data_IF_835096153195
#
_entry.id   IF_835096153195
#
_cell.length_a   1.000
_cell.length_b   1.000
_cell.length_c   1.000
_cell.angle_alpha   90.00
_cell.angle_beta   90.00
_cell.angle_gamma   90.00
#
_symmetry.space_group_name_H-M   'P 1'
#
loop_
_entity.id
_entity.type
_entity.pdbx_description
1 polymer ?
#
# COMPACT_ATOMS: atom_id res chain seq x y z
N UNK A 1 23.79 10.36 -15.51
CA UNK A 1 22.90 9.51 -14.52
C UNK A 1 21.79 10.17 -14.31
N UNK A 2 20.36 9.52 -14.31
CA UNK A 2 19.27 9.95 -13.44
C UNK A 2 19.82 10.28 -12.03
N UNK A 3 19.05 10.94 -11.35
CA UNK A 3 19.13 10.91 -9.58
C UNK A 3 18.09 9.59 -9.13
N UNK A 4 19.02 8.49 -8.46
CA UNK A 4 18.39 7.64 -8.13
C UNK A 4 16.20 7.70 -7.00
N UNK A 5 15.58 6.92 -7.86
CA UNK A 5 14.56 7.17 -7.08
C UNK A 5 14.70 6.55 -5.62
N UNK A 6 14.06 7.34 -4.28
CA UNK A 6 13.84 6.42 -2.67
C UNK A 6 12.67 6.39 -2.76
N UNK A 7 11.89 5.40 -2.29
CA UNK A 7 10.37 5.37 -1.78
C UNK A 7 10.20 4.92 -0.14
N UNK A 8 9.91 5.84 0.75
CA UNK A 8 9.54 5.77 1.98
C UNK A 8 8.34 4.70 1.90
N UNK A 9 8.29 3.49 1.69
CA UNK A 9 7.51 2.84 1.69
C UNK A 9 6.75 2.52 3.27
N UNK A 10 5.79 3.58 3.33
CA UNK A 10 4.83 3.33 4.80
C UNK A 10 4.06 1.89 4.97
N UNK A 11 4.31 1.66 5.77
CA UNK A 11 3.08 0.38 5.76
C UNK A 11 1.87 0.56 5.24
N UNK A 12 1.01 0.34 4.43
CA UNK A 12 -0.33 -0.32 4.11
C UNK A 12 -0.75 0.76 3.26
N UNK A 13 0.02 1.95 2.78
CA UNK A 13 -0.32 2.97 1.85
C UNK A 13 0.06 2.99 0.51
N UNK A 14 -0.79 1.87 0.26
CA UNK A 14 -0.62 1.34 -1.44
C UNK A 14 0.62 1.02 -1.81
N UNK A 15 1.68 1.14 -1.27
CA UNK A 15 3.10 1.01 -1.92
C UNK A 15 3.54 -0.36 -2.53
N UNK A 16 2.52 -0.91 -2.05
CA UNK A 16 2.95 -2.68 -3.03
C UNK A 16 2.24 -2.44 -4.53
N UNK A 17 1.18 -1.97 -4.64
CA UNK A 17 1.14 -1.22 -5.90
C UNK A 17 1.64 -0.45 -6.89
N UNK A 18 1.99 0.62 -6.16
CA UNK A 18 3.24 1.56 -6.33
C UNK A 18 4.68 1.19 -6.95
N UNK A 19 4.93 0.68 -5.83
CA UNK A 19 6.36 -0.94 -6.54
C UNK A 19 6.44 -1.70 -7.22
N UNK A 20 4.57 -2.64 -7.38
CA UNK A 20 4.12 -3.16 -8.68
C UNK A 20 4.46 -2.23 -10.26
N UNK A 21 4.08 -1.24 -10.21
CA UNK A 21 4.12 -0.32 -11.12
C UNK A 21 5.58 0.54 -11.47
N UNK A 22 6.23 0.44 -10.80
CA UNK A 22 7.83 1.29 -10.84
C UNK A 22 8.42 -0.44 -11.05
N UNK A 23 8.75 -1.63 -10.77
CA UNK A 23 9.14 -2.43 -10.56
C UNK A 23 9.38 -2.61 -11.76
N UNK A 24 8.06 -2.88 -12.87
CA UNK A 24 7.94 -3.40 -14.71
C UNK A 24 9.03 -2.25 -14.79
N UNK A 25 8.88 -1.28 -15.04
CA UNK A 25 10.00 -0.09 -15.39
C UNK A 25 11.26 -0.48 -15.86
N UNK A 26 11.70 -1.03 -13.99
CA UNK A 26 13.16 -0.94 -13.46
C UNK A 26 13.85 -2.25 -14.41
N UNK A 27 12.93 -3.57 -14.15
CA UNK A 27 12.97 -4.69 -14.38
C UNK A 27 13.03 -4.16 -16.16
N UNK A 28 12.65 -3.87 -17.00
CA UNK A 28 12.46 -3.97 -18.48
C UNK A 28 13.62 -2.65 -18.56
N UNK A 29 14.39 -1.93 -17.92
CA UNK A 29 16.01 -1.34 -18.23
C UNK A 29 16.95 -2.03 -17.50
N UNK A 30 16.67 -3.36 -17.09
CA UNK A 30 17.64 -4.41 -16.64
C UNK A 30 18.50 -3.77 -15.65
N UNK A 31 17.51 -2.92 -14.52
CA UNK A 31 18.23 -2.30 -13.60
C UNK A 31 17.75 -3.36 -12.57
N UNK A 32 18.82 -3.98 -11.25
CA UNK A 32 18.45 -5.25 -9.87
C UNK A 32 17.96 -3.69 -8.67
N UNK A 33 16.01 -4.12 -9.17
CA UNK A 33 15.58 -3.41 -7.73
C UNK A 33 15.18 -4.46 -6.81
N UNK A 34 15.62 -4.01 -5.45
CA UNK A 34 15.35 -5.12 -4.39
C UNK A 34 14.67 -4.02 -3.07
N UNK A 35 13.70 -4.92 -2.57
CA UNK A 35 13.36 -4.06 -1.19
C UNK A 35 13.85 -4.30 0.02
N UNK A 36 14.10 -3.32 0.60
CA UNK A 36 14.51 -4.14 1.57
C UNK A 36 13.46 -4.81 2.67
N UNK A 37 13.74 -6.04 3.01
CA UNK A 37 12.84 -6.49 4.33
C UNK A 37 13.51 -7.03 5.32
N UNK A 38 15.09 -6.88 5.07
CA UNK A 38 16.05 -6.94 6.19
C UNK A 38 16.46 -8.08 6.54
N UNK A 39 15.84 -9.37 4.69
CA UNK A 39 16.51 -10.28 4.86
C UNK A 39 17.41 -10.37 3.70
N UNK A 40 19.05 -10.72 3.94
CA UNK A 40 20.12 -10.70 2.58
C UNK A 40 19.41 -12.06 1.53
N UNK A 41 20.31 -12.00 0.46
CA UNK A 41 19.73 -12.79 -0.69
C UNK A 41 20.11 -14.27 -0.42
N UNK A 42 21.11 -14.23 0.42
CA UNK A 42 21.70 -15.51 0.57
C UNK A 42 21.05 -16.23 1.97
N UNK A 43 20.40 -15.60 2.21
CA UNK A 43 19.58 -16.11 3.31
C UNK A 43 20.10 -15.27 5.07
N UNK A 44 18.93 -15.27 6.11
CA UNK A 44 19.37 -14.36 7.30
C UNK A 44 19.39 -12.98 7.12
N UNK A 45 19.53 -12.29 8.16
CA UNK A 45 19.41 -10.83 8.72
C UNK A 45 20.21 -10.35 7.97
N UNK A 46 19.79 -9.37 6.90
CA UNK A 46 20.80 -8.15 6.24
C UNK A 46 20.45 -6.50 7.00
N UNK A 47 21.83 -6.08 7.72
CA UNK A 47 21.23 -4.77 8.06
C UNK A 47 20.82 -3.22 7.05
N UNK A 48 20.90 -2.37 7.32
CA UNK A 48 20.30 -1.84 6.43
C UNK A 48 21.73 -1.28 5.85
N UNK A 49 22.93 -1.13 6.43
CA UNK A 49 24.33 -0.69 5.84
C UNK A 49 24.47 -1.48 5.06
N UNK A 50 24.31 -3.33 5.33
CA UNK A 50 24.64 -3.97 3.75
C UNK A 50 23.94 -3.95 2.81
N UNK A 51 22.38 -3.83 2.83
CA UNK A 51 21.34 -3.17 1.90
C UNK A 51 22.05 -1.75 0.57
N UNK A 52 22.31 -1.03 2.02
CA UNK A 52 22.56 -0.09 0.89
C UNK A 52 24.65 -0.12 0.46
N UNK A 53 24.94 -0.79 0.62
CA UNK A 53 26.30 -1.00 0.04
C UNK A 53 26.27 -2.03 -1.10
N UNK A 54 25.52 -3.24 -1.29
CA UNK A 54 24.83 -3.87 -2.38
C UNK A 54 23.81 -3.43 -3.14
N UNK A 55 23.43 -2.08 -2.85
CA UNK A 55 22.34 -1.10 -3.71
C UNK A 55 22.91 0.27 -3.86
N UNK A 56 23.94 0.35 -4.09
CA UNK A 56 25.02 1.81 -4.05
C UNK A 56 24.61 2.67 -5.03
N UNK A 57 24.31 2.11 -6.42
CA UNK A 57 24.12 2.02 -7.80
C UNK A 57 22.64 1.53 -8.14
N UNK A 58 21.82 1.21 -7.16
CA UNK A 58 20.64 1.22 -7.78
C UNK A 58 19.77 2.16 -8.41
N UNK A 59 19.00 2.31 -9.27
CA UNK A 59 18.22 3.53 -9.69
C UNK A 59 16.72 3.64 -9.10
N UNK A 60 16.54 2.48 -8.14
CA UNK A 60 15.80 2.24 -7.40
C UNK A 60 15.48 1.74 -6.30
N UNK A 61 15.44 2.36 -5.05
CA UNK A 61 15.56 1.90 -3.46
C UNK A 61 14.13 2.36 -2.93
N UNK A 62 13.92 1.23 -1.98
CA UNK A 62 12.60 1.38 -1.41
C UNK A 62 12.70 0.34 0.01
N UNK A 63 11.55 0.39 0.97
CA UNK A 63 11.66 -0.67 2.03
C UNK A 63 10.75 0.34 3.28
N UNK A 64 10.33 -0.30 4.06
CA UNK A 64 10.06 0.06 5.59
C UNK A 64 11.17 1.44 6.43
N UNK A 65 11.67 2.09 5.86
CA UNK A 65 12.63 2.78 5.95
C UNK A 65 12.89 4.67 6.53
N UNK A 66 12.90 4.75 7.48
CA UNK A 66 12.61 6.13 8.14
C UNK A 66 13.40 6.69 6.81
N UNK A 67 12.75 8.27 6.65
CA UNK A 67 13.21 9.10 5.45
C UNK A 67 14.59 9.85 5.87
N UNK A 68 14.97 9.96 7.21
CA UNK A 68 16.13 10.66 7.83
C UNK A 68 17.43 9.39 7.28
N UNK A 69 17.03 8.10 7.19
CA UNK A 69 18.04 7.03 6.28
C UNK A 69 18.04 7.27 5.18
N UNK A 70 17.23 7.62 4.63
CA UNK A 70 17.29 7.33 2.83
C UNK A 70 17.88 8.71 2.48
N UNK A 71 17.63 9.92 3.34
CA UNK A 71 18.37 11.34 3.03
C UNK A 71 20.16 11.16 3.43
N UNK A 72 20.57 10.21 4.91
CA UNK A 72 21.96 9.75 5.07
C UNK A 72 22.62 8.88 4.08
N UNK A 73 21.91 8.28 3.21
CA UNK A 73 22.58 6.89 2.83
C UNK A 73 22.32 7.38 1.18
N UNK A 74 21.50 8.05 1.10
CA UNK A 74 21.21 8.21 -0.35
C UNK A 74 20.85 9.56 -0.33
N UNK A 75 21.93 10.54 -0.22
CA UNK A 75 21.57 12.33 -0.32
C UNK A 75 21.18 12.67 -1.85
N UNK A 76 21.47 12.18 -2.87
CA UNK A 76 20.73 12.57 -4.26
C UNK A 76 20.07 12.02 -4.57
N UNK A 77 19.35 11.16 -3.65
CA UNK A 77 17.94 10.73 -4.31
C UNK A 77 16.72 10.93 -4.50
N UNK A 78 15.93 11.66 -5.04
CA UNK A 78 15.06 12.12 -4.98
C UNK A 78 13.77 11.30 -4.02
N UNK A 79 13.62 11.18 -3.44
CA UNK A 79 12.57 11.12 -1.95
C UNK A 79 11.06 11.12 -2.65
N UNK A 80 10.50 9.72 -2.03
CA UNK A 80 8.97 10.02 -2.72
C UNK A 80 8.34 8.96 -1.42
N UNK A 81 6.87 9.56 -1.51
CA UNK A 81 5.99 8.60 -0.47
C UNK A 81 4.23 8.50 -1.15
N UNK A 82 3.66 7.64 -0.13
CA UNK A 82 2.22 7.51 -0.23
C UNK A 82 1.94 7.67 0.98
N UNK A 83 0.91 8.33 1.31
CA UNK A 83 -0.03 8.56 2.63
C UNK A 83 -1.54 8.33 2.36
N UNK A 84 -1.99 7.77 3.87
CA UNK A 84 -3.47 7.21 3.57
C UNK A 84 -4.08 7.81 4.72
N UNK A 85 -5.50 7.95 4.58
CA UNK A 85 -6.09 7.74 5.92
C UNK A 85 -5.71 7.04 7.02
N UNK A 86 -5.28 7.99 8.38
CA UNK A 86 -5.20 7.24 9.41
C UNK A 86 -5.59 5.81 9.97
N UNK A 87 -6.88 6.00 10.02
CA UNK A 87 -8.11 5.06 10.31
C UNK A 87 -8.23 3.78 9.87
N UNK A 88 -8.00 4.34 8.54
CA UNK A 88 -8.06 3.50 7.30
C UNK A 88 -6.41 2.62 7.13
N UNK A 89 -5.66 3.36 7.53
CA UNK A 89 -4.47 2.30 7.22
C UNK A 89 -4.25 1.55 8.57
N UNK A 90 -4.68 2.10 9.85
CA UNK A 90 -4.73 1.49 11.28
C UNK A 90 -5.71 -0.08 11.11
N UNK A 91 -6.78 0.41 10.22
CA UNK A 91 -7.50 -1.03 9.67
C UNK A 91 -7.20 -1.96 8.82
N UNK A 92 -6.42 -1.52 7.93
CA UNK A 92 -5.46 -2.67 7.08
C UNK A 92 -4.27 -2.70 7.32
N UNK A 93 -3.70 -2.38 8.28
CA UNK A 93 -2.96 -3.31 8.67
C UNK A 93 -3.05 -4.37 9.74
N UNK A 94 -3.84 -3.73 10.83
CA UNK A 94 -4.47 -5.28 11.30
C UNK A 94 -5.23 -6.28 10.24
N UNK A 95 -5.92 -5.72 9.49
CA UNK A 95 -6.24 -6.76 8.18
C UNK A 95 -5.03 -7.66 7.68
N UNK A 96 -3.91 -6.85 7.65
CA UNK A 96 -2.96 -7.57 7.41
C UNK A 96 -2.05 -8.55 8.14
N UNK A 97 -1.63 -7.79 9.40
CA UNK A 97 -1.63 -8.70 10.38
C UNK A 97 -2.72 -9.92 10.98
N UNK A 98 -3.68 -9.83 10.92
CA UNK A 98 -4.68 -10.70 11.00
C UNK A 98 -4.52 -11.81 10.16
N UNK A 99 -4.00 -11.76 8.96
CA UNK A 99 -4.40 -12.79 8.03
C UNK A 99 -2.92 -13.75 7.93
N UNK A 100 -2.96 -15.08 8.60
CA UNK A 100 -2.20 -15.49 8.30
C UNK A 100 -1.20 -16.35 7.39
N UNK A 101 -1.70 -15.84 5.94
CA UNK A 101 -1.21 -16.14 4.73
C UNK A 101 -0.42 -15.11 4.50
N UNK A 102 -0.37 -13.40 5.07
CA UNK A 102 0.67 -12.39 4.85
C UNK A 102 1.77 -12.95 5.04
N UNK A 103 2.11 -13.70 6.43
CA UNK A 103 3.25 -14.06 7.33
C UNK A 103 3.25 -15.86 7.16
N UNK A 104 3.57 -16.47 6.33
CA UNK A 104 3.70 -17.38 5.96
C UNK A 104 5.15 -17.65 5.68
N UNK A 105 6.38 -19.05 5.96
CA UNK A 105 7.09 -19.25 6.20
C UNK A 105 8.07 -19.15 4.74
N UNK A 106 7.29 -18.04 3.81
CA UNK A 106 7.95 -17.62 2.52
C UNK A 106 8.06 -15.90 2.13
N UNK A 107 7.23 -15.68 3.27
CA UNK A 107 7.02 -13.92 3.81
C UNK A 107 8.82 -13.61 4.65
N UNK A 108 9.68 -13.23 3.49
CA UNK A 108 11.10 -12.41 3.83
C UNK A 108 10.89 -11.78 5.02
N UNK A 109 10.05 -11.14 5.45
CA UNK A 109 9.99 -10.57 6.51
C UNK A 109 9.50 -11.10 7.91
N UNK A 110 9.13 -12.45 7.97
CA UNK A 110 8.33 -12.95 8.43
C UNK A 110 9.63 -14.50 8.70
N UNK A 111 10.44 -14.51 7.86
CA UNK A 111 11.78 -15.17 7.90
C UNK A 111 13.07 -14.78 8.67
N UNK A 112 12.80 -13.25 8.77
CA UNK A 112 13.53 -12.44 9.49
C UNK A 112 13.20 -11.82 10.91
N UNK A 113 11.74 -12.27 11.01
CA UNK A 113 10.86 -11.56 12.57
C UNK A 113 11.79 -11.82 13.73
N UNK A 114 12.02 -11.02 14.75
CA UNK A 114 12.31 -11.25 15.96
C UNK A 114 11.19 -11.95 16.59
N UNK A 115 11.78 -13.27 17.66
CA UNK A 115 10.49 -13.27 18.43
C UNK A 115 9.21 -12.51 19.01
N UNK A 116 9.51 -11.75 19.47
CA UNK A 116 8.69 -10.47 19.96
C UNK A 116 7.95 -9.91 19.09
N UNK A 117 8.49 -9.73 17.46
CA UNK A 117 7.81 -9.58 16.46
C UNK A 117 6.71 -10.88 16.01
N UNK A 118 7.13 -12.17 15.96
CA UNK A 118 6.01 -13.31 15.95
C UNK A 118 5.51 -13.42 16.83
N UNK A 119 5.71 -13.20 18.24
CA UNK A 119 4.33 -12.94 19.31
C UNK A 119 3.56 -11.98 19.15
N UNK A 120 3.76 -10.84 18.70
CA UNK A 120 2.99 -10.18 18.52
C UNK A 120 2.08 -10.37 17.37
N UNK A 121 2.64 -10.92 16.06
CA UNK A 121 1.33 -11.58 14.93
C UNK A 121 0.53 -12.24 15.24
N UNK A 122 1.27 -13.61 16.04
CA UNK A 122 0.44 -14.49 16.41
C UNK A 122 -0.94 -13.74 17.35
N UNK A 123 -0.41 -12.92 18.16
CA UNK A 123 -1.42 -12.12 18.86
C UNK A 123 -2.64 -11.60 18.06
N UNK A 124 -2.20 -10.53 16.67
CA UNK A 124 -2.98 -10.17 15.91
C UNK A 124 -3.66 -10.73 15.09
N UNK A 125 -3.29 -12.47 14.80
CA UNK A 125 -4.05 -13.21 14.41
C UNK A 125 -5.00 -13.82 15.11
N UNK A 126 -5.54 -14.00 16.28
CA UNK A 126 -6.29 -14.43 17.55
C UNK A 126 -7.31 -13.23 17.83
N UNK A 127 -6.20 -12.31 17.80
CA UNK A 127 -7.41 -10.85 18.03
C UNK A 127 -8.66 -10.37 17.64
N UNK A 128 -9.65 -9.75 17.76
CA UNK A 128 -10.35 -8.72 17.42
C UNK A 128 -9.79 -7.27 16.70
N UNK A 129 -10.37 -6.49 15.97
CA UNK A 129 -9.86 -5.52 15.90
C UNK A 129 -10.26 -4.34 17.02
N UNK A 130 -10.79 -4.76 17.73
CA UNK A 130 -11.23 -4.18 19.08
C UNK A 130 -10.21 -4.76 20.38
N UNK A 131 -9.12 -6.13 20.43
CA UNK A 131 -8.51 -6.04 21.29
C UNK A 131 -7.39 -5.80 20.40
N UNK A 132 -6.98 -5.53 19.16
CA UNK A 132 -6.01 -5.39 18.55
C UNK A 132 -5.81 -3.65 18.53
N UNK A 133 -6.58 -3.02 18.81
CA UNK A 133 -6.43 -1.03 18.88
C UNK A 133 -6.48 -1.19 20.05
N UNK A 134 -6.51 -1.88 21.58
CA UNK A 134 -6.94 -2.06 22.79
C UNK A 134 -5.31 -2.50 22.96
N UNK A 135 -4.90 -2.79 22.87
CA UNK A 135 -3.39 -3.50 23.10
C UNK A 135 -2.36 -2.81 23.87
N UNK A 136 -1.80 -3.70 24.81
CA UNK A 136 -0.52 -2.76 25.44
C UNK A 136 0.57 -3.54 24.95
N UNK A 137 0.28 -4.18 23.83
CA UNK A 137 1.57 -4.58 23.80
C UNK A 137 3.00 -3.57 22.76
N UNK A 138 4.06 -3.64 23.28
CA UNK A 138 5.40 -2.47 22.93
C UNK A 138 5.09 -2.80 21.26
N UNK A 139 5.33 -4.00 21.31
CA UNK A 139 5.71 -4.58 19.43
C UNK A 139 4.83 -3.86 18.76
N UNK A 140 3.42 -4.71 18.89
CA UNK A 140 2.42 -3.86 17.85
C UNK A 140 2.12 -2.71 18.14
N UNK A 141 2.24 -1.86 19.52
CA UNK A 141 2.34 -0.66 19.30
C UNK A 141 3.08 0.22 18.68
N UNK A 142 4.26 -0.15 18.33
CA UNK A 142 5.42 0.31 17.69
C UNK A 142 5.32 0.30 16.36
N UNK A 143 4.60 -0.95 16.14
CA UNK A 143 5.22 -2.08 14.47
C UNK A 143 3.79 -1.55 14.02
N UNK A 144 2.35 -1.35 14.50
CA UNK A 144 1.14 -1.57 13.58
C UNK A 144 0.38 -0.39 14.25
N UNK A 145 0.40 0.23 14.99
CA UNK A 145 -0.32 1.39 15.18
C UNK A 145 0.26 2.75 15.81
N UNK A 146 -0.64 3.59 15.83
CA UNK A 146 -0.33 5.18 16.48
C UNK A 146 0.87 5.77 15.23
N UNK A 147 1.54 6.72 15.16
CA UNK A 147 1.83 7.76 14.53
C UNK A 147 2.48 7.73 13.52
N UNK A 148 2.47 6.59 12.81
CA UNK A 148 3.59 5.36 11.72
C UNK A 148 3.87 6.84 10.56
N UNK A 149 3.04 7.45 10.18
CA UNK A 149 3.18 8.33 8.75
C UNK A 149 3.90 9.16 9.37
N UNK A 150 3.88 9.76 10.64
CA UNK A 150 4.66 10.99 11.24
C UNK A 150 5.85 10.27 11.09
N UNK A 151 6.00 9.47 12.25
CA UNK A 151 7.86 8.90 12.52
C UNK A 151 8.45 8.77 11.19
N UNK A 152 7.70 7.83 10.31
CA UNK A 152 8.78 7.56 8.71
C UNK A 152 9.38 8.91 8.24
N UNK A 153 8.22 9.67 8.50
CA UNK A 153 8.42 10.69 7.48
C UNK A 153 9.28 12.08 8.27
N UNK A 154 9.73 12.14 9.52
CA UNK A 154 10.55 12.97 10.02
C UNK A 154 11.89 13.09 9.74
N UNK A 155 12.40 13.86 10.44
CA UNK A 155 13.82 13.69 10.35
C UNK A 155 14.51 14.58 11.53
N UNK A 156 13.45 14.90 12.60
CA UNK A 156 13.53 14.77 13.86
C UNK A 156 14.13 14.62 14.58
N UNK A 157 15.01 14.43 15.67
CA UNK A 157 15.72 13.56 17.31
C UNK A 157 15.20 13.94 18.07
N UNK A 158 14.11 14.72 18.68
CA UNK A 158 13.85 14.90 19.55
C UNK A 158 12.89 14.00 19.61
N UNK A 159 11.99 13.91 20.76
CA UNK A 159 11.22 12.75 21.51
C UNK A 159 9.67 12.75 21.49
N UNK A 160 9.68 14.25 21.46
CA UNK A 160 7.92 14.93 21.24
C UNK A 160 7.82 14.84 19.73
N UNK A 161 6.37 14.37 19.52
CA UNK A 161 5.73 14.14 18.33
C UNK A 161 5.23 15.50 17.68
N UNK A 162 5.11 16.36 18.51
CA UNK A 162 4.65 17.83 18.01
C UNK A 162 5.89 17.98 16.71
N UNK A 163 6.96 18.22 17.20
CA UNK A 163 8.19 18.21 16.70
C UNK A 163 8.66 17.09 15.65
N UNK A 164 8.12 15.94 15.62
CA UNK A 164 8.13 14.94 14.63
C UNK A 164 7.20 15.55 13.24
N UNK A 165 5.70 16.27 13.89
CA UNK A 165 4.83 16.32 13.11
C UNK A 165 5.18 17.88 11.97
N UNK A 166 5.68 19.04 12.62
CA UNK A 166 6.24 19.73 11.89
C UNK A 166 7.59 19.27 11.21
N UNK A 167 8.01 18.68 11.47
CA UNK A 167 9.36 17.91 10.72
C UNK A 167 8.88 17.19 9.41
N UNK A 168 7.57 16.41 9.58
CA UNK A 168 7.14 15.41 8.26
C UNK A 168 6.57 16.37 7.30
N UNK A 169 5.78 17.57 8.09
CA UNK A 169 4.71 18.55 7.17
C UNK A 169 6.19 19.20 6.16
N UNK A 170 7.18 19.49 6.88
CA UNK A 170 7.92 20.57 6.01
C UNK A 170 8.60 19.33 5.17
N UNK A 171 8.81 18.27 5.58
CA UNK A 171 9.59 17.39 4.52
C UNK A 171 8.68 16.57 3.15
N UNK A 172 7.50 16.41 3.44
CA UNK A 172 6.47 16.25 2.77
C UNK A 172 6.49 17.58 1.70
N UNK A 173 6.42 18.63 2.14
CA UNK A 173 6.44 20.00 1.57
C UNK A 173 7.89 20.01 0.30
N UNK A 174 8.81 19.64 0.44
CA UNK A 174 10.09 19.50 0.10
C UNK A 174 10.39 18.64 -0.50
N UNK A 175 9.40 17.33 -0.56
CA UNK A 175 9.84 16.34 -1.86
C UNK A 175 8.74 16.91 -2.68
N UNK A 176 9.53 15.61 -3.86
CA UNK A 176 9.56 16.42 -5.27
C UNK A 176 8.06 15.62 -5.63
N UNK A 177 7.82 14.53 -5.34
CA UNK A 177 6.15 13.85 -5.05
C UNK A 177 5.91 13.18 -3.85
N UNK A 178 4.32 13.25 -3.41
CA UNK A 178 3.96 12.15 -2.48
C UNK A 178 2.67 11.92 -2.95
N UNK A 179 2.07 10.85 -3.01
CA UNK A 179 0.76 10.20 -3.46
C UNK A 179 -0.47 10.20 -2.31
N UNK A 180 -1.64 9.79 -2.89
CA UNK A 180 -2.57 9.41 -1.28
C UNK A 180 -3.40 8.29 -1.82
N UNK A 181 -3.32 7.36 -1.02
CA UNK A 181 -3.60 6.05 -1.39
C UNK A 181 -5.32 6.07 -1.82
N UNK A 182 -6.00 6.90 -1.14
CA UNK A 182 -7.43 7.02 -1.84
C UNK A 182 -7.70 7.88 -3.12
N UNK A 183 -6.76 8.82 -2.95
CA UNK A 183 -6.75 8.98 -4.61
C UNK A 183 -5.34 8.75 -5.90
N UNK A 184 -5.47 7.51 -5.87
CA UNK A 184 -4.44 6.23 -6.26
C UNK A 184 -4.00 6.92 -7.75
N UNK A 185 -5.19 6.77 -8.83
CA UNK A 185 -5.16 7.33 -10.16
C UNK A 185 -4.27 8.65 -10.33
N UNK A 186 -4.81 9.55 -9.21
CA UNK A 186 -4.25 10.92 -9.47
C UNK A 186 -2.83 10.94 -9.23
N UNK A 187 -2.42 10.45 -8.24
CA UNK A 187 -1.25 10.36 -7.53
C UNK A 187 -0.32 9.96 -8.73
N UNK A 188 -0.75 8.92 -9.37
CA UNK A 188 0.30 8.57 -10.26
C UNK A 188 0.18 9.50 -11.65
N UNK A 189 -0.75 10.09 -12.36
CA UNK A 189 -0.62 11.47 -13.25
C UNK A 189 -0.28 12.49 -12.42
N UNK A 190 -0.14 12.76 -11.21
CA UNK A 190 0.75 13.45 -10.77
C UNK A 190 2.57 12.81 -10.37
N UNK A 191 2.85 11.81 -10.41
CA UNK A 191 4.10 11.18 -10.60
C UNK A 191 4.12 11.40 -11.62
N UNK A 192 3.74 10.57 -12.94
CA UNK A 192 4.38 10.76 -14.12
C UNK A 192 4.53 12.67 -14.73
N UNK A 193 3.80 13.38 -14.25
CA UNK A 193 3.71 14.71 -14.89
C UNK A 193 5.20 15.42 -14.26
N UNK A 194 5.97 14.96 -13.64
CA UNK A 194 6.88 15.26 -12.36
C UNK A 194 8.30 13.98 -12.63
N UNK A 195 7.55 13.23 -13.11
CA UNK A 195 8.84 12.12 -13.41
C UNK A 195 8.29 11.98 -14.79
N UNK A 196 8.50 12.13 -16.06
CA UNK A 196 8.09 12.66 -17.16
C UNK A 196 8.96 11.07 -18.58
N UNK A 197 10.16 10.48 -17.38
CA UNK A 197 10.45 8.86 -18.03
C UNK A 197 9.39 7.94 -17.06
N UNK A 198 8.53 8.55 -16.82
CA UNK A 198 7.68 7.20 -16.00
C UNK A 198 6.98 6.47 -17.13
N UNK A 199 7.00 5.12 -16.65
CA UNK A 199 5.66 4.38 -17.59
C UNK A 199 4.57 4.85 -17.45
N UNK A 200 3.46 4.11 -18.56
CA UNK A 200 2.01 4.21 -18.67
C UNK A 200 1.90 3.07 -17.09
N UNK A 201 0.59 3.56 -16.73
CA UNK A 201 0.35 2.57 -15.43
C UNK A 201 -0.55 1.46 -15.90
N UNK A 202 -0.24 0.50 -15.45
CA UNK A 202 -1.39 -0.49 -16.25
C UNK A 202 -1.12 -1.66 -14.52
N UNK A 203 -1.23 -1.25 -13.63
CA UNK A 203 -1.78 -1.81 -12.66
C UNK A 203 -3.50 -2.06 -12.44
N UNK A 204 -4.15 -3.06 -12.50
CA UNK A 204 -5.54 -4.07 -11.78
C UNK A 204 -5.92 -3.61 -10.76
N UNK A 205 -6.84 -2.79 -10.53
CA UNK A 205 -7.62 -2.05 -8.96
C UNK A 205 -7.49 -3.07 -7.95
N UNK A 206 -7.81 -4.34 -8.17
CA UNK A 206 -7.61 -5.30 -7.73
C UNK A 206 -6.08 -5.63 -6.78
N UNK A 207 -5.00 -5.20 -7.47
CA UNK A 207 -3.79 -4.75 -7.00
C UNK A 207 -3.60 -3.70 -6.02
N UNK A 208 -4.48 -2.58 -5.93
CA UNK A 208 -4.14 -1.83 -5.05
C UNK A 208 -4.87 -1.99 -3.79
N UNK A 209 -5.44 -2.95 -3.79
CA UNK A 209 -6.03 -3.58 -1.96
C UNK A 209 -5.91 -4.99 -2.25
N UNK A 210 -5.13 -5.33 -1.52
CA UNK A 210 -4.50 -7.19 -1.23
C UNK A 210 -5.04 -7.78 -0.23
N UNK A 211 -5.63 -6.90 0.79
CA UNK A 211 -6.29 -7.44 1.78
C UNK A 211 -7.49 -8.27 1.99
N UNK A 212 -7.66 -9.80 1.82
CA UNK A 212 -8.57 -10.75 1.61
C UNK A 212 -9.82 -10.61 2.85
N UNK A 213 -9.31 -10.18 3.82
CA UNK A 213 -10.41 -10.61 4.94
C UNK A 213 -11.18 -9.43 5.02
N UNK A 214 -12.49 -10.24 4.79
CA UNK A 214 -13.13 -9.40 5.37
C UNK A 214 -13.50 -8.93 6.91
N UNK A 215 -13.53 -7.62 7.50
CA UNK A 215 -13.96 -7.47 9.08
C UNK A 215 -15.27 -7.06 8.72
N UNK A 216 -15.82 -7.01 9.93
CA UNK A 216 -16.92 -6.43 10.22
C UNK A 216 -16.70 -5.10 10.07
N UNK A 217 -17.83 -3.53 10.00
CA UNK A 217 -17.62 -2.72 10.02
C UNK A 217 -17.10 -2.08 11.26
N UNK A 218 -16.44 -1.61 11.70
CA UNK A 218 -15.65 -1.07 12.91
C UNK A 218 -16.92 -0.17 13.18
N UNK A 219 -17.26 -0.06 14.42
CA UNK A 219 -18.67 0.67 14.80
C UNK A 219 -17.65 2.00 14.96
N UNK A 220 -18.52 3.33 15.23
CA UNK A 220 -18.32 4.89 15.23
C UNK A 220 -17.13 5.26 16.73
N UNK A 221 -17.42 3.93 17.88
CA UNK A 221 -16.58 4.06 19.17
C UNK A 221 -15.73 3.76 18.65
N UNK A 222 -15.25 2.82 17.84
CA UNK A 222 -13.99 2.00 17.84
C UNK A 222 -13.15 2.83 16.68
N UNK A 223 -13.79 3.70 15.84
CA UNK A 223 -13.10 4.29 15.03
C UNK A 223 -12.81 5.80 15.64
N UNK A 224 -13.59 6.28 16.43
CA UNK A 224 -13.02 7.57 17.81
C UNK A 224 -12.02 7.00 18.56
N UNK A 225 -11.97 5.70 18.43
CA UNK A 225 -11.05 5.17 19.70
C UNK A 225 -9.49 4.97 18.75
N UNK A 226 -9.74 4.95 17.50
CA UNK A 226 -8.30 5.12 16.47
C UNK A 226 -8.10 6.08 16.12
N UNK A 227 -8.74 7.01 16.31
CA UNK A 227 -8.28 8.61 16.11
C UNK A 227 -7.87 9.45 17.13
N UNK A 228 -8.01 8.80 18.45
CA UNK A 228 -7.02 9.54 18.93
C UNK A 228 -6.22 8.86 19.93
N UNK A 229 -5.77 7.83 19.25
CA UNK A 229 -4.30 7.05 19.13
C UNK A 229 -3.20 7.83 17.98
N UNK A 230 -3.63 8.33 16.85
CA UNK A 230 -3.33 9.25 15.61
C UNK A 230 -3.35 10.21 15.38
N UNK A 231 -2.97 11.06 16.39
CA UNK A 231 -3.62 12.72 16.23
C UNK A 231 -2.54 13.44 15.08
N UNK A 232 -1.35 12.95 15.14
CA UNK A 232 -0.40 13.30 14.54
C UNK A 232 -0.02 13.21 12.71
N UNK A 233 -0.45 11.99 12.68
CA UNK A 233 -0.88 11.33 11.47
C UNK A 233 -2.00 11.77 10.74
N UNK A 234 -3.24 12.10 11.55
CA UNK A 234 -4.14 13.26 10.87
C UNK A 234 -4.11 13.99 10.66
N UNK A 235 -3.24 15.35 11.59
CA UNK A 235 -2.93 16.23 11.34
C UNK A 235 -2.39 16.48 9.67
N UNK A 236 -1.20 15.52 9.71
CA UNK A 236 -0.24 15.40 8.85
C UNK A 236 -0.54 15.31 7.32
N UNK A 237 -2.14 13.81 7.20
CA UNK A 237 -2.57 13.58 6.33
C UNK A 237 -3.93 14.79 5.82
N UNK A 238 -4.43 15.40 6.91
CA UNK A 238 -5.22 17.01 6.48
C UNK A 238 -4.32 17.66 5.56
N UNK A 239 -3.10 18.38 5.74
CA UNK A 239 -1.85 18.94 5.88
C UNK A 239 -1.59 18.28 3.76
N UNK A 240 -1.38 17.13 4.18
CA UNK A 240 -0.83 16.43 2.76
C UNK A 240 -2.11 16.93 1.76
N UNK A 241 -3.25 16.60 2.07
CA UNK A 241 -4.70 16.60 1.23
C UNK A 241 -4.50 17.93 0.70
N UNK A 242 -4.60 18.88 1.40
CA UNK A 242 -4.48 20.06 1.08
C UNK A 242 -3.33 20.82 0.05
N UNK A 243 -2.13 20.13 0.51
CA UNK A 243 -0.66 20.27 -0.38
C UNK A 243 -1.04 19.82 -1.67
N UNK A 244 -1.60 18.51 -1.76
CA UNK A 244 -2.11 17.53 -2.88
C UNK A 244 -2.59 18.51 -3.93
N UNK A 245 -4.11 18.68 -3.42
CA UNK A 245 -4.70 19.59 -4.63
C UNK A 245 -4.34 20.60 -5.33
N UNK A 246 -3.22 21.54 -4.16
CA UNK A 246 -2.30 22.42 -4.85
C UNK A 246 -1.92 22.01 -5.85
N UNK A 247 -0.21 20.93 -5.45
CA UNK A 247 0.05 20.34 -6.72
C UNK A 247 -0.57 19.77 -8.02
N UNK A 248 -1.53 19.47 -8.07
CA UNK A 248 -2.80 18.76 -9.00
C UNK A 248 -3.12 19.86 -9.95
N UNK A 249 -3.35 21.08 -9.26
CA UNK A 249 -4.07 22.53 -9.77
C UNK A 249 -2.10 23.04 -10.38
N UNK A 250 -1.73 22.59 -10.09
CA UNK A 250 0.05 23.03 -10.94
C UNK A 250 0.14 24.43 -10.16
N UNK A 251 -0.29 24.75 -9.15
CA UNK A 251 0.18 25.97 -7.77
C UNK A 251 1.01 25.78 -7.24
N UNK A 252 2.35 24.85 -7.01
CA UNK A 252 3.00 24.42 -5.97
C UNK A 252 3.67 23.44 -6.32
N UNK A 253 4.46 23.41 -7.43
CA UNK A 253 5.30 22.39 -7.78
C UNK A 253 6.63 22.69 -7.63
N UNK A 254 7.50 22.41 -6.93
CA UNK A 254 9.10 22.45 -6.76
C UNK A 254 9.33 23.08 -7.79
N UNK A 255 10.21 24.19 -7.60
CA UNK A 255 10.53 24.27 -8.95
C UNK A 255 12.07 23.84 -9.39
N UNK A 256 12.42 22.47 -9.14
CA UNK A 256 13.31 21.94 -9.31
C UNK A 256 13.15 20.86 -11.08
N UNK A 257 11.51 20.84 -10.82
CA UNK A 257 11.09 20.10 -12.15
C UNK A 257 10.45 19.86 -13.32
N UNK A 258 10.19 21.99 -13.67
CA UNK A 258 9.88 21.97 -14.78
C UNK A 258 10.92 22.75 -15.92
N UNK A 259 10.65 21.13 -16.70
CA UNK A 259 11.06 21.35 -18.41
C UNK A 259 10.05 22.52 -18.81
N UNK A 260 10.07 23.57 -20.06
CA UNK A 260 9.00 24.01 -20.02
C UNK A 260 7.61 23.03 -21.91
N UNK A 261 8.25 21.77 -20.95
CA UNK A 261 7.60 20.72 -22.00
C UNK A 261 6.24 20.59 -21.24
N UNK A 262 6.09 20.64 -19.52
CA UNK A 262 4.91 19.97 -19.46
C UNK A 262 4.12 21.40 -19.76
N UNK A 263 4.36 23.12 -20.02
CA UNK A 263 3.18 23.90 -20.76
C UNK A 263 2.61 23.93 -21.76
N UNK A 264 3.69 23.47 -22.52
CA UNK A 264 3.14 22.83 -23.65
C UNK A 264 2.17 22.17 -23.97
N UNK A 265 2.37 20.79 -23.16
CA UNK A 265 1.26 19.75 -23.46
C UNK A 265 -0.19 19.81 -23.04
N UNK A 266 -0.15 20.85 -22.25
CA UNK A 266 -1.88 20.84 -21.19
C UNK A 266 -2.80 21.91 -22.54
N UNK A 267 -1.93 22.54 -23.28
CA UNK A 267 -2.61 23.25 -24.51
C UNK A 267 -3.06 23.00 -25.51
N UNK A 268 -2.79 21.10 -25.97
CA UNK A 268 -2.54 20.50 -26.60
C UNK A 268 -3.72 19.49 -26.61
N UNK A 269 -3.73 19.17 -24.98
CA UNK A 269 -4.69 17.79 -24.52
C UNK A 269 -6.09 18.41 -24.33
N UNK A 270 -6.17 19.26 -24.56
CA UNK A 270 -8.17 19.56 -23.76
C UNK A 270 -8.71 19.47 -25.27
N UNK A 271 -8.44 19.61 -26.36
CA UNK A 271 -9.45 18.71 -27.25
C UNK A 271 -9.26 17.36 -27.52
N UNK A 272 -8.35 16.30 -27.80
CA UNK A 272 -7.89 15.16 -27.38
C UNK A 272 -8.69 14.38 -26.83
N UNK A 273 -8.44 14.80 -25.24
CA UNK A 273 -8.87 14.39 -23.94
C UNK A 273 -10.86 14.29 -23.83
N UNK A 274 -11.33 15.52 -24.70
CA UNK A 274 -12.64 15.00 -24.71
C UNK A 274 -13.29 14.32 -25.91
N UNK A 275 -12.59 14.18 -27.01
CA UNK A 275 -12.77 12.99 -27.90
C UNK A 275 -12.84 11.72 -27.70
N UNK A 276 -11.11 11.51 -26.95
CA UNK A 276 -11.32 10.20 -26.18
C UNK A 276 -11.96 10.17 -24.97
N UNK A 277 -12.10 10.37 -23.98
CA UNK A 277 -13.37 10.01 -23.11
C UNK A 277 -14.91 9.94 -23.40
N UNK A 278 -15.32 10.17 -24.88
CA UNK A 278 -16.16 9.66 -25.99
C UNK A 278 -16.57 8.21 -26.15
N UNK A 279 -15.01 8.10 -26.64
CA UNK A 279 -15.04 6.10 -27.26
C UNK A 279 -14.51 5.68 -25.54
N UNK A 280 -13.68 6.04 -24.67
CA UNK A 280 -13.55 5.35 -23.22
C UNK A 280 -14.78 5.06 -22.59
N UNK A 281 -15.69 6.26 -22.39
CA UNK A 281 -17.53 5.88 -22.19
C UNK A 281 -18.07 4.75 -22.67
N UNK A 282 -18.15 5.02 -24.13
CA UNK A 282 -18.83 3.61 -24.49
C UNK A 282 -18.73 2.43 -24.18
N UNK A 283 -16.68 1.79 -24.23
CA UNK A 283 -16.47 1.32 -23.70
C UNK A 283 -16.57 0.65 -22.29
N UNK A 284 -16.42 1.13 -21.66
CA UNK A 284 -17.20 1.12 -20.11
C UNK A 284 -18.02 0.83 -19.86
N UNK A 285 -19.37 1.32 -21.01
CA UNK A 285 -20.84 1.18 -20.56
C UNK A 285 -21.14 -0.53 -21.47
N UNK A 286 -20.12 -1.00 -22.26
CA UNK A 286 -19.93 -2.10 -22.86
C UNK A 286 -19.59 -3.52 -21.66
N UNK A 287 -18.62 -3.04 -21.28
CA UNK A 287 -17.65 -3.46 -20.24
C UNK A 287 -19.21 -3.78 -18.62
N UNK A 288 -19.29 -2.83 -18.69
CA UNK A 288 -20.55 -2.99 -17.11
C UNK A 288 -21.40 -3.98 -17.82
N UNK A 289 -22.54 -3.91 -18.75
CA UNK A 289 -23.19 -4.66 -19.05
C UNK A 289 -22.62 -6.27 -19.25
N UNK A 290 -21.28 -6.52 -19.37
CA UNK A 290 -20.78 -7.48 -19.69
C UNK A 290 -20.87 -7.86 -18.35
N UNK A 291 -19.89 -6.93 -17.25
CA UNK A 291 -20.10 -7.68 -15.94
C UNK A 291 -21.06 -7.50 -15.18
N UNK A 292 -22.21 -7.10 -15.38
CA UNK A 292 -23.88 -7.40 -15.11
C UNK A 292 -24.30 -8.69 -15.80
N UNK A 293 -23.63 -9.13 -16.92
CA UNK A 293 -24.54 -10.56 -17.15
C UNK A 293 -23.74 -11.58 -17.01
N UNK A 294 -22.42 -10.85 -16.23
CA UNK A 294 -21.64 -12.43 -15.66
C UNK A 294 -22.57 -12.73 -14.16
N UNK A 295 -22.20 -11.43 -13.61
CA UNK A 295 -23.04 -11.38 -12.30
C UNK A 295 -24.08 -11.89 -11.94
N UNK A 296 -25.38 -11.91 -13.16
CA UNK A 296 -26.81 -12.86 -13.06
C UNK A 296 -26.21 -13.82 -13.36
N UNK A 297 -24.79 -14.53 -14.10
CA UNK A 297 -24.60 -15.69 -14.74
C UNK A 297 -24.19 -16.43 -13.47
N UNK A 298 -23.12 -15.79 -12.48
CA UNK A 298 -22.54 -16.15 -11.48
C UNK A 298 -23.75 -16.39 -10.23
N UNK A 299 -24.94 -15.67 -9.95
CA UNK A 299 -26.11 -15.58 -8.81
C UNK A 299 -27.42 -17.14 -9.83
N UNK A 300 -27.40 -17.45 -10.73
CA UNK A 300 -27.64 -18.46 -11.34
C UNK A 300 -27.18 -19.71 -10.88
N UNK A 301 -25.71 -19.29 -11.36
CA UNK A 301 -25.25 -20.79 -11.16
C UNK A 301 -24.81 -20.99 -9.65
N UNK A 302 -24.58 -20.05 -8.66
CA UNK A 302 -24.55 -20.34 -7.07
C UNK A 302 -26.07 -20.52 -6.60
N UNK A 303 -27.29 -20.17 -7.57
CA UNK A 303 -28.57 -20.80 -6.46
C UNK A 303 -28.63 -22.43 -7.51
N UNK A 304 -28.31 -22.82 -8.55
CA UNK A 304 -28.39 -24.35 -8.73
C UNK A 304 -26.82 -24.78 -7.89
N UNK A 305 -26.27 -24.26 -7.10
CA UNK A 305 -25.09 -25.14 -6.85
C UNK A 305 -25.96 -25.17 -5.21
N UNK A 306 -26.51 -24.08 -4.44
CA UNK A 306 -27.15 -24.71 -3.76
C UNK A 306 -28.71 -25.47 -3.81
N UNK A 307 -29.31 -25.25 -4.54
CA UNK A 307 -30.06 -26.43 -4.99
C UNK A 307 -29.89 -27.77 -5.26
N UNK A 308 -28.87 -27.81 -5.68
CA UNK A 308 -27.68 -29.42 -6.15
C UNK A 308 -27.60 -29.95 -4.62
N UNK A 309 -26.52 -28.75 -3.74
CA UNK A 309 -26.46 -29.21 -2.79
C UNK A 309 -27.59 -29.42 -1.72
N UNK A 310 -28.41 -28.88 -1.74
CA UNK A 310 -29.67 -29.04 -0.78
C UNK A 310 -30.64 -30.39 -1.18
N UNK A 311 -29.93 -30.73 -2.14
CA UNK A 311 -31.04 -32.00 -2.77
C UNK A 311 -31.04 -33.05 -1.83
N UNK A 312 -32.10 -33.95 -1.82
CA UNK A 312 -31.94 -35.15 -1.35
C UNK A 312 -30.54 -36.35 -1.54
N UNK A 313 -30.63 -36.02 -2.80
CA UNK A 313 -29.26 -36.81 -3.61
C UNK A 313 -28.04 -36.60 -3.19
N UNK A 314 -27.56 -35.34 -3.05
CA UNK A 314 -26.47 -34.76 -2.84
C UNK A 314 -25.78 -34.85 -1.05
N UNK A 315 -27.07 -35.11 -0.21
CA UNK A 315 -27.04 -35.26 1.23
C UNK A 315 -26.76 -37.19 1.60
N UNK A 316 -27.28 -37.14 0.58
CA UNK A 316 -27.17 -39.12 0.87
C UNK A 316 -25.68 -39.27 0.37
N UNK A 317 -25.15 -38.72 -0.92
CA UNK A 317 -23.89 -38.56 -1.72
C UNK A 317 -23.04 -38.51 -0.20
N UNK A 318 -22.75 -37.24 0.61
CA UNK A 318 -22.30 -36.79 1.83
C UNK A 318 -22.45 -37.62 2.61
N UNK A 319 -23.38 -38.39 3.06
CA UNK A 319 -23.19 -39.68 4.25
C UNK A 319 -22.71 -40.58 3.79
N UNK A 320 -22.87 -40.99 2.57
CA UNK A 320 -21.96 -42.24 2.44
C UNK A 320 -20.65 -41.96 2.02
N UNK A 321 -20.10 -40.72 1.63
CA UNK A 321 -18.75 -40.32 1.96
C UNK A 321 -17.98 -40.42 3.14
N UNK A 322 -19.09 -39.87 3.84
CA UNK A 322 -18.90 -39.87 5.41
C UNK A 322 -18.99 -41.59 6.14
N UNK A 323 -19.39 -41.75 6.17
CA UNK A 323 -19.45 -43.56 6.37
C UNK A 323 -18.58 -44.42 5.69
N UNK A 324 -17.95 -44.22 4.20
CA UNK A 324 -16.72 -44.95 4.08
C UNK A 324 -15.87 -44.59 4.40
N UNK A 325 -15.31 -43.24 4.84
CA UNK A 325 -14.42 -42.44 5.48
C UNK A 325 -14.02 -43.36 7.03
N UNK A 326 -15.23 -43.41 7.61
CA UNK A 326 -15.35 -43.90 8.69
C UNK A 326 -14.82 -45.54 9.04
N UNK A 327 -14.79 -46.31 7.70
CA UNK A 327 -14.75 -47.77 7.46
C UNK A 327 -13.51 -47.93 7.34
N UNK A 328 -12.41 -47.17 6.44
CA UNK A 328 -11.35 -47.36 6.58
C UNK A 328 -10.45 -46.71 7.66
N UNK A 329 -10.86 -46.24 8.28
CA UNK A 329 -9.91 -45.54 9.41
C UNK A 329 -9.90 -46.73 10.38
N UNK A 330 -10.66 -47.99 10.57
CA UNK A 330 -10.61 -48.94 11.43
C UNK A 330 -9.98 -49.54 11.50
#
# INVERSE_FOLDING_TARGET
MRQPLAFVHIPKCSGTAFEAYLQCSFDQLGARVRCLTGEAPEGGTETFEQYVEANRHSPFVFGHVPLGLFRKYYPDARVVTFLRDPVARTISNYRSWHDPRNFNGSDPHSRVASHELQVAMAFAQGASLDEFVSTKNAYVRAAALGDVQTKMLSTFDGSDMTGHLESAKRNIEAMPFFGLTERFSASIDLFRGIFLDAPEYAVAPQAENRSSVAIEQPSEDLIARIRTQVPCDTELYRFACGLFETRLQGQDLPRASLSDTVKARRGADTAELLGGCKHIERENAHLKARLEELSASYEQLSALYRDITSSRGWRLLESLHWLSGRIRGR
#
